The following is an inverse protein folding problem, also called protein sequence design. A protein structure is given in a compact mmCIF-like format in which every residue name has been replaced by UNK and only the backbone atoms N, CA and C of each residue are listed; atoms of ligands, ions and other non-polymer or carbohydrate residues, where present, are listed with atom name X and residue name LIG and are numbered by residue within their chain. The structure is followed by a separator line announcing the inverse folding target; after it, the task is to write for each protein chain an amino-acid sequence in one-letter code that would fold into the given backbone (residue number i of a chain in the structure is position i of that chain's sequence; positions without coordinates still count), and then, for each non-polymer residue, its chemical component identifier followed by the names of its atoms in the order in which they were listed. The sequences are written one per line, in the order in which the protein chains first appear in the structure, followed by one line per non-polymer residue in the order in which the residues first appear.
data_IF_153733549840
#
_entry.id   IF_153733549840
#
_cell.length_a   1.000
_cell.length_b   1.000
_cell.length_c   1.000
_cell.angle_alpha   90.00
_cell.angle_beta   90.00
_cell.angle_gamma   90.00
#
_symmetry.space_group_name_H-M   'P 1'
#
loop_
_entity.id
_entity.type
_entity.pdbx_description
1 polymer ?
#
# COMPACT_ATOMS: atom_id res chain seq x y z
N UNK A 1 -28.03 -3.75 8.03
CA UNK A 1 -27.74 -5.18 7.89
C UNK A 1 -26.53 -5.62 8.22
N UNK A 2 -26.12 -7.02 9.05
CA UNK A 2 -24.82 -7.38 9.13
C UNK A 2 -24.78 -7.96 7.92
N UNK A 3 -23.83 -7.89 6.91
CA UNK A 3 -23.18 -8.18 5.72
C UNK A 3 -22.31 -9.19 6.32
N UNK A 4 -22.21 -10.56 6.36
CA UNK A 4 -21.27 -11.72 7.07
C UNK A 4 -20.55 -11.70 5.51
N UNK A 5 -19.18 -10.74 6.03
CA UNK A 5 -18.18 -11.24 5.08
C UNK A 5 -17.18 -12.45 5.30
N UNK A 6 -17.35 -13.18 4.06
CA UNK A 6 -16.46 -14.20 3.89
C UNK A 6 -15.01 -14.36 3.63
N UNK A 7 -14.35 -14.59 4.66
CA UNK A 7 -12.46 -14.06 4.32
C UNK A 7 -11.99 -15.55 3.82
N UNK A 8 -11.47 -15.37 2.21
CA UNK A 8 -10.65 -16.16 1.80
C UNK A 8 -9.41 -16.02 2.97
N UNK A 9 -8.73 -17.20 3.42
CA UNK A 9 -7.26 -17.26 4.06
C UNK A 9 -6.44 -17.78 3.49
N UNK A 10 -6.15 -18.55 2.34
CA UNK A 10 -4.98 -19.16 1.44
C UNK A 10 -3.99 -17.87 0.65
N UNK A 11 -2.77 -18.51 0.83
CA UNK A 11 -2.00 -18.59 -0.11
C UNK A 11 -2.69 -18.24 -1.78
N UNK A 12 -2.34 -17.62 -2.61
CA UNK A 12 -2.98 -17.65 -3.87
C UNK A 12 -1.53 -17.80 -4.93
N UNK A 13 -1.22 -18.80 -5.57
CA UNK A 13 -0.67 -19.79 -5.85
C UNK A 13 -0.88 -20.24 -7.18
N UNK A 14 -0.32 -19.38 -8.53
CA UNK A 14 -0.41 -20.28 -9.69
C UNK A 14 -2.27 -20.06 -10.11
N UNK A 15 -2.80 -19.06 -9.81
CA UNK A 15 -4.21 -18.62 -9.90
C UNK A 15 -5.36 -19.07 -9.02
N UNK A 16 -4.27 -20.35 -7.83
CA UNK A 16 -5.22 -20.78 -7.30
C UNK A 16 -5.23 -20.87 -5.63
N UNK A 17 -5.72 -21.15 -4.72
CA UNK A 17 -5.95 -21.15 -3.31
C UNK A 17 -5.35 -22.16 -3.22
N UNK A 18 -3.81 -22.24 -1.86
CA UNK A 18 -3.61 -23.14 -1.38
C UNK A 18 -3.00 -23.02 0.10
N UNK A 19 -3.46 -23.84 1.09
CA UNK A 19 -2.63 -23.83 2.16
C UNK A 19 -0.93 -23.89 2.41
N UNK A 20 -0.54 -22.81 3.33
CA UNK A 20 1.12 -23.01 2.93
C UNK A 20 1.73 -24.08 3.56
N UNK A 21 2.72 -24.70 3.13
CA UNK A 21 3.13 -26.09 3.22
C UNK A 21 3.13 -26.53 4.10
N UNK A 22 3.76 -26.15 5.27
CA UNK A 22 3.90 -26.46 6.86
C UNK A 22 2.54 -26.37 7.44
N UNK A 23 1.87 -25.99 6.94
CA UNK A 23 0.21 -25.52 7.40
C UNK A 23 0.32 -24.88 8.74
N UNK A 24 1.17 -23.51 9.08
CA UNK A 24 1.13 -22.52 9.93
C UNK A 24 0.09 -21.72 9.08
N UNK A 25 -0.28 -20.99 10.21
CA UNK A 25 -1.21 -19.87 10.38
C UNK A 25 -0.84 -18.75 11.30
N UNK A 26 -1.31 -17.61 11.12
CA UNK A 26 -0.96 -15.92 11.97
C UNK A 26 -2.96 -15.56 11.95
N UNK A 27 -3.04 -15.44 12.92
CA UNK A 27 -4.15 -14.74 13.14
C UNK A 27 -4.76 -12.99 12.57
N UNK A 28 -5.55 -12.70 12.23
CA UNK A 28 -5.67 -11.55 11.25
C UNK A 28 -6.58 -11.12 12.96
N UNK A 29 -6.40 -9.89 13.34
CA UNK A 29 -6.89 -8.80 14.41
C UNK A 29 -7.89 -8.08 13.86
N UNK A 30 -9.43 -7.82 14.45
CA UNK A 30 -9.66 -6.72 14.34
C UNK A 30 -9.55 -5.92 15.25
N UNK A 31 -8.69 -4.38 14.78
CA UNK A 31 -7.86 -3.82 15.81
C UNK A 31 -9.61 -2.46 16.35
N UNK A 32 -10.50 -2.99 16.72
CA UNK A 32 -11.47 -1.65 16.83
C UNK A 32 -12.70 -3.02 18.05
N UNK A 33 -11.95 -3.94 18.02
CA UNK A 33 -12.29 -4.58 19.11
C UNK A 33 -11.34 -5.72 19.84
N UNK A 34 -10.17 -6.26 18.85
CA UNK A 34 -9.46 -7.18 19.57
C UNK A 34 -9.48 -8.73 19.29
N UNK A 35 -10.73 -8.70 18.86
CA UNK A 35 -11.01 -9.95 18.03
C UNK A 35 -10.49 -10.98 16.95
N UNK A 36 -10.10 -12.19 16.88
CA UNK A 36 -9.78 -13.05 16.21
C UNK A 36 -10.93 -12.59 14.25
N UNK A 37 -10.27 -11.92 13.60
CA UNK A 37 -11.38 -11.82 12.16
C UNK A 37 -11.00 -13.67 11.65
N UNK A 38 -9.84 -13.71 11.33
CA UNK A 38 -9.79 -15.28 10.60
C UNK A 38 -8.31 -15.25 10.60
N UNK A 39 -7.74 -17.01 10.79
CA UNK A 39 -6.72 -17.42 10.36
C UNK A 39 -6.18 -17.85 9.08
N UNK A 40 -5.03 -17.13 8.74
CA UNK A 40 -4.68 -16.84 7.29
C UNK A 40 -3.13 -17.65 7.39
N UNK A 41 -3.04 -18.58 6.05
CA UNK A 41 -2.18 -19.52 5.82
C UNK A 41 -0.73 -17.98 5.76
N UNK A 42 -0.04 -19.26 6.55
CA UNK A 42 1.54 -18.60 6.61
C UNK A 42 2.66 -19.09 5.83
N UNK A 43 2.77 -18.39 4.56
CA UNK A 43 3.90 -19.22 3.74
C UNK A 43 5.02 -19.32 4.32
N UNK A 44 5.76 -20.58 3.46
CA UNK A 44 7.30 -20.47 3.87
C UNK A 44 8.50 -20.47 2.86
N UNK A 45 9.48 -20.72 3.22
CA UNK A 45 10.35 -20.49 2.27
C UNK A 45 9.61 -21.31 1.23
N UNK A 46 9.42 -22.26 1.38
CA UNK A 46 9.20 -23.40 0.06
C UNK A 46 8.46 -22.60 -0.65
N UNK A 47 6.77 -22.46 -0.07
CA UNK A 47 5.59 -21.65 -1.11
C UNK A 47 6.45 -20.22 -1.41
N UNK A 48 7.55 -19.73 -1.06
CA UNK A 48 7.83 -18.24 -1.91
C UNK A 48 8.27 -18.74 -2.95
N UNK A 49 9.55 -20.06 -2.88
CA UNK A 49 9.92 -20.50 -3.72
C UNK A 49 9.25 -20.74 -4.82
N UNK A 50 8.05 -21.62 -5.15
CA UNK A 50 6.86 -22.10 -5.59
C UNK A 50 6.50 -20.28 -6.45
N UNK A 51 6.20 -19.95 -5.48
CA UNK A 51 5.41 -18.94 -5.87
C UNK A 51 6.36 -17.74 -6.80
N UNK A 52 7.73 -18.04 -6.87
CA UNK A 52 8.85 -16.90 -7.66
C UNK A 52 8.59 -17.78 -9.11
N UNK A 53 9.03 -19.27 -8.88
CA UNK A 53 9.37 -20.11 -9.86
C UNK A 53 8.04 -20.66 -10.39
N UNK A 54 6.63 -20.10 -10.04
CA UNK A 54 5.26 -19.86 -11.28
C UNK A 54 5.22 -18.56 -11.55
N UNK A 55 5.77 -17.15 -11.12
CA UNK A 55 5.68 -16.43 -11.56
C UNK A 55 6.57 -15.75 -12.46
N UNK A 56 7.95 -16.57 -12.61
CA UNK A 56 9.05 -16.96 -13.73
C UNK A 56 8.29 -17.60 -14.39
N UNK A 57 7.75 -18.58 -14.53
CA UNK A 57 7.27 -19.16 -15.36
C UNK A 57 6.22 -18.84 -16.17
N UNK A 58 4.98 -17.87 -15.78
CA UNK A 58 4.44 -17.38 -15.97
C UNK A 58 4.79 -16.13 -17.06
N UNK A 59 5.94 -15.51 -16.80
CA UNK A 59 6.70 -14.74 -17.45
C UNK A 59 7.51 -14.79 -18.87
N UNK A 60 8.31 -16.15 -18.41
CA UNK A 60 8.94 -16.34 -19.95
C UNK A 60 7.86 -17.62 -20.95
N UNK A 61 7.10 -18.07 -20.18
CA UNK A 61 6.62 -19.28 -21.35
C UNK A 61 5.09 -18.57 -21.42
N UNK A 62 4.33 -18.14 -20.38
CA UNK A 62 2.66 -17.73 -20.61
C UNK A 62 2.97 -16.32 -21.73
N UNK A 63 1.61 -16.12 -21.78
CA UNK A 63 1.10 -14.79 -22.76
C UNK A 63 0.83 -13.45 -22.24
N UNK A 64 1.78 -13.33 -21.10
CA UNK A 64 1.12 -12.15 -20.57
C UNK A 64 2.17 -11.43 -20.98
N UNK A 65 3.40 -11.45 -20.72
CA UNK A 65 4.84 -10.55 -21.25
C UNK A 65 4.71 -10.30 -22.83
N UNK A 66 4.37 -11.12 -23.48
CA UNK A 66 4.18 -11.25 -25.09
C UNK A 66 3.08 -10.86 -25.43
N UNK A 67 1.76 -10.47 -24.62
CA UNK A 67 0.77 -10.27 -24.75
C UNK A 67 0.55 -8.90 -25.98
N UNK A 68 -0.01 -8.24 -26.65
CA UNK A 68 0.06 -7.31 -27.86
C UNK A 68 -0.61 -6.02 -26.65
N UNK A 69 -0.22 -5.21 -26.17
CA UNK A 69 -0.75 -3.50 -25.27
C UNK A 69 -1.52 -3.23 -25.74
N UNK A 70 -2.21 -3.35 -26.80
CA UNK A 70 -4.18 -3.31 -26.51
C UNK A 70 -5.10 -4.52 -25.96
N UNK A 71 -4.35 -5.41 -26.04
CA UNK A 71 -4.91 -6.82 -25.59
C UNK A 71 -5.10 -6.52 -23.62
N UNK A 72 -3.39 -6.58 -23.44
CA UNK A 72 -2.97 -6.66 -22.23
C UNK A 72 -4.19 -5.12 -21.52
N UNK A 73 -4.44 -4.15 -22.38
CA UNK A 73 -5.26 -3.15 -21.39
C UNK A 73 -6.51 -3.65 -21.30
N UNK A 74 -7.45 -4.22 -22.30
CA UNK A 74 -8.41 -4.63 -22.31
C UNK A 74 -8.95 -5.31 -20.83
N UNK A 75 -7.94 -6.27 -20.95
CA UNK A 75 -7.66 -7.53 -19.30
C UNK A 75 -7.98 -6.55 -18.14
N UNK A 76 -6.75 -5.20 -17.87
CA UNK A 76 -6.31 -4.51 -16.76
C UNK A 76 -7.74 -3.69 -16.72
N UNK A 77 -8.68 -3.24 -17.40
CA UNK A 77 -9.86 -2.43 -17.64
C UNK A 77 -10.90 -2.98 -17.12
N UNK A 78 -10.95 -4.81 -17.39
CA UNK A 78 -11.58 -5.69 -16.97
C UNK A 78 -11.27 -5.90 -15.64
N UNK A 79 -10.03 -6.08 -14.88
CA UNK A 79 -9.84 -6.02 -13.80
C UNK A 79 -10.28 -4.63 -12.45
N UNK A 80 -10.14 -3.74 -13.59
CA UNK A 80 -10.37 -2.72 -12.42
C UNK A 80 -12.03 -2.44 -12.20
N UNK A 81 -12.58 -3.19 -13.29
CA UNK A 81 -13.84 -3.33 -13.38
C UNK A 81 -14.90 -4.68 -12.36
N UNK A 82 -14.27 -5.53 -12.51
CA UNK A 82 -14.00 -6.79 -11.43
C UNK A 82 -13.61 -5.93 -9.77
N UNK A 83 -13.18 -5.63 -9.43
CA UNK A 83 -12.54 -4.61 -7.96
C UNK A 83 -13.81 -3.71 -7.98
N UNK A 84 -13.93 -3.19 -8.98
CA UNK A 84 -15.12 -2.20 -9.05
C UNK A 84 -16.51 -2.45 -7.89
N UNK A 85 -16.55 -3.96 -9.08
CA UNK A 85 -18.12 -4.53 -8.51
C UNK A 85 -18.23 -5.18 -7.00
N UNK A 86 -17.00 -5.49 -6.30
CA UNK A 86 -16.88 -5.87 -4.98
C UNK A 86 -15.76 -4.78 -4.48
N UNK A 87 -16.74 -3.73 -4.43
CA UNK A 87 -15.52 -2.27 -3.70
C UNK A 87 -16.35 -2.59 -2.41
N UNK A 88 -17.89 -2.58 -2.11
CA UNK A 88 -18.48 -2.94 -0.89
C UNK A 88 -17.68 -4.03 0.08
N UNK A 89 -17.75 -5.20 -0.78
CA UNK A 89 -17.01 -6.44 0.26
C UNK A 89 -15.13 -5.65 0.47
N UNK A 90 -15.02 -5.22 -0.38
CA UNK A 90 -13.29 -4.87 -0.01
C UNK A 90 -13.11 -3.57 1.13
N UNK A 91 -14.26 -2.35 0.81
CA UNK A 91 -13.84 -2.06 1.81
C UNK A 91 -14.27 -2.21 3.25
N UNK A 92 -15.56 -3.25 3.33
CA UNK A 92 -15.60 -4.02 4.48
C UNK A 92 -14.32 -4.65 4.99
N UNK A 93 -14.05 -5.13 4.69
CA UNK A 93 -12.56 -6.13 4.99
C UNK A 93 -11.78 -5.06 5.17
N UNK A 94 -11.44 -3.97 4.54
CA UNK A 94 -10.28 -2.87 5.00
C UNK A 94 -11.06 -2.19 6.50
N UNK A 95 -12.25 -1.95 6.27
CA UNK A 95 -12.72 -1.51 8.30
C UNK A 95 -12.15 -2.43 9.03
N UNK A 96 -12.26 -3.51 8.20
CA UNK A 96 -12.30 -4.63 9.69
C UNK A 96 -11.09 -5.25 9.95
N UNK A 97 -10.39 -5.15 9.28
CA UNK A 97 -8.60 -5.44 9.44
C UNK A 97 -7.50 -4.50 9.92
N UNK A 98 -8.08 -3.53 9.34
CA UNK A 98 -6.88 -1.79 9.38
C UNK A 98 -7.75 -0.84 10.53
N UNK A 99 -9.04 -1.42 10.81
CA UNK A 99 -9.70 -0.22 11.71
C UNK A 99 -9.81 0.90 10.89
N UNK A 100 -10.06 1.33 9.34
CA UNK A 100 -10.21 2.31 9.06
C UNK A 100 -11.31 2.79 8.67
N UNK A 101 -12.16 4.10 8.60
CA UNK A 101 -13.32 4.05 9.08
C UNK A 101 -14.05 3.78 7.57
N UNK A 102 -15.52 3.26 7.69
CA UNK A 102 -15.86 2.53 6.69
C UNK A 102 -16.15 3.34 5.23
N UNK A 103 -16.44 4.75 5.56
CA UNK A 103 -16.52 5.85 4.84
C UNK A 103 -15.45 6.41 4.15
N UNK A 104 -14.54 6.34 4.27
CA UNK A 104 -13.02 6.41 4.28
C UNK A 104 -12.83 5.64 2.88
N UNK A 105 -13.35 4.29 3.51
CA UNK A 105 -13.06 2.89 2.74
C UNK A 105 -13.70 2.58 1.07
N UNK A 106 -14.69 3.11 1.28
CA UNK A 106 -15.99 3.38 0.35
C UNK A 106 -15.75 4.24 -0.06
N UNK A 107 -15.44 5.69 -0.19
CA UNK A 107 -15.05 7.02 -0.88
C UNK A 107 -14.13 7.11 -1.38
N UNK A 108 -12.80 6.70 -1.14
CA UNK A 108 -11.22 7.21 -0.93
C UNK A 108 -10.71 6.11 -1.87
N UNK A 109 -10.67 4.94 -0.92
CA UNK A 109 -9.88 3.95 -0.98
C UNK A 109 -9.70 3.24 -2.22
N UNK A 110 -11.75 2.61 -2.15
CA UNK A 110 -11.72 1.77 -3.20
C UNK A 110 -12.40 2.52 -4.76
N UNK A 111 -12.49 3.59 -4.71
CA UNK A 111 -12.43 4.39 -5.79
C UNK A 111 -10.81 4.44 -6.35
N UNK A 112 -9.71 4.97 -5.58
CA UNK A 112 -8.63 5.01 -5.71
C UNK A 112 -7.88 4.25 -6.29
N UNK A 113 -8.28 3.11 -5.59
CA UNK A 113 -7.66 1.46 -5.82
C UNK A 113 -8.02 1.16 -7.42
N UNK A 114 -9.26 1.01 -7.80
CA UNK A 114 -9.76 1.13 -9.38
C UNK A 114 -9.06 2.10 -10.26
N UNK A 115 -9.20 3.42 -9.61
CA UNK A 115 -8.69 4.38 -10.79
C UNK A 115 -7.30 4.05 -11.42
N UNK A 116 -6.47 3.89 -9.89
CA UNK A 116 -4.59 3.06 -10.14
C UNK A 116 -4.90 1.96 -10.98
N UNK A 117 -5.74 1.52 -11.11
CA UNK A 117 -5.42 0.09 -12.24
C UNK A 117 -5.98 0.50 -13.67
N UNK A 118 -6.96 1.30 -14.04
CA UNK A 118 -7.87 2.17 -14.83
C UNK A 118 -6.74 2.61 -15.49
N UNK A 119 -5.61 3.87 -14.64
CA UNK A 119 -5.03 4.56 -15.07
C UNK A 119 -3.61 4.06 -15.85
N UNK A 120 -3.35 3.05 -15.05
CA UNK A 120 -2.19 2.18 -15.92
C UNK A 120 -2.54 1.58 -16.96
N UNK A 121 -3.90 1.01 -17.32
CA UNK A 121 -4.84 0.55 -17.99
C UNK A 121 -4.20 1.28 -19.45
N UNK A 122 -4.27 2.79 -19.03
CA UNK A 122 -4.72 3.46 -20.05
C UNK A 122 -3.88 3.77 -20.55
N UNK A 123 -2.78 3.95 -19.82
CA UNK A 123 -1.03 4.34 -20.00
C UNK A 123 -0.38 3.75 -21.02
N UNK A 124 -0.66 2.06 -21.23
CA UNK A 124 0.10 1.04 -21.79
C UNK A 124 0.37 2.00 -23.14
N UNK A 125 -0.46 2.34 -23.77
CA UNK A 125 -0.90 2.59 -25.57
C UNK A 125 -0.08 3.81 -25.37
N UNK A 126 0.85 4.33 -24.48
CA UNK A 126 1.24 6.02 -24.43
C UNK A 126 2.66 5.80 -24.10
N UNK A 127 3.13 4.84 -23.41
CA UNK A 127 4.33 4.54 -23.57
C UNK A 127 5.26 4.38 -24.84
N UNK A 128 6.11 5.31 -25.67
CA UNK A 128 6.93 5.22 -26.44
C UNK A 128 8.02 4.62 -26.46
N UNK A 129 8.57 4.14 -27.26
CA UNK A 129 9.70 3.52 -27.42
C UNK A 129 10.90 5.16 -28.19
N UNK A 130 12.07 5.44 -28.15
CA UNK A 130 12.78 6.22 -28.87
C UNK A 130 13.42 5.87 -29.92
N UNK A 131 13.58 6.43 -30.57
CA UNK A 131 14.69 7.07 -31.54
C UNK A 131 16.72 7.62 -31.14
N UNK A 132 17.10 7.00 -31.22
CA UNK A 132 18.31 7.71 -30.85
C UNK A 132 19.19 8.29 -31.97
N UNK A 133 19.54 9.66 -32.15
CA UNK A 133 20.61 10.03 -32.61
C UNK A 133 21.34 9.48 -33.04
N UNK A 134 21.90 8.82 -34.59
CA UNK A 134 22.54 8.38 -34.60
C UNK A 134 23.25 8.90 -35.96
N UNK A 135 24.27 8.42 -36.66
CA UNK A 135 24.77 8.19 -38.47
C UNK A 135 23.78 7.76 -39.10
N UNK A 136 23.38 8.47 -40.31
CA UNK A 136 21.95 8.45 -41.38
C UNK A 136 22.39 6.83 -41.87
N UNK A 137 23.50 6.43 -41.51
CA UNK A 137 23.65 5.02 -42.17
C UNK A 137 23.01 3.22 -40.62
N UNK A 138 22.81 4.55 -39.54
CA UNK A 138 22.39 3.91 -38.72
C UNK A 138 21.01 3.89 -38.11
N UNK A 139 20.26 2.96 -38.08
CA UNK A 139 19.04 3.18 -37.10
C UNK A 139 19.23 2.95 -35.32
N UNK A 140 18.97 3.50 -34.41
CA UNK A 140 19.55 3.18 -33.02
C UNK A 140 17.88 3.53 -32.23
N UNK A 141 17.67 2.41 -31.75
CA UNK A 141 16.52 2.44 -30.92
C UNK A 141 16.41 2.31 -29.47
N UNK A 142 15.83 3.22 -28.41
CA UNK A 142 15.47 2.57 -27.04
C UNK A 142 14.53 1.40 -26.90
N UNK A 143 14.41 0.39 -26.84
CA UNK A 143 12.95 -0.37 -26.60
C UNK A 143 13.04 -0.99 -25.20
N UNK A 144 11.80 -0.39 -24.83
CA UNK A 144 11.08 -0.85 -23.36
C UNK A 144 10.51 -2.45 -23.25
N UNK A 145 11.32 -3.22 -22.47
CA UNK A 145 11.18 -4.69 -22.09
C UNK A 145 10.31 -4.54 -20.95
N UNK A 146 9.53 -5.42 -20.53
CA UNK A 146 9.27 -5.72 -19.03
C UNK A 146 10.78 -6.43 -18.43
N UNK A 147 10.64 -6.50 -16.91
CA UNK A 147 12.01 -6.39 -16.22
C UNK A 147 11.30 -8.13 -15.78
N UNK A 148 10.69 -9.04 -15.57
CA UNK A 148 10.30 -9.89 -15.35
C UNK A 148 9.58 -10.10 -14.01
N UNK A 149 10.03 -10.78 -13.16
CA UNK A 149 9.13 -11.29 -11.97
C UNK A 149 9.87 -9.88 -10.92
N UNK A 150 8.46 -9.46 -10.29
CA UNK A 150 8.75 -8.50 -9.26
C UNK A 150 8.02 -9.14 -7.99
N UNK A 151 9.00 -8.74 -6.61
CA UNK A 151 8.17 -9.02 -5.31
C UNK A 151 7.74 -7.48 -4.68
N UNK A 152 6.46 -7.32 -4.68
CA UNK A 152 5.79 -6.54 -4.05
C UNK A 152 5.60 -6.62 -2.43
N UNK A 153 5.88 -5.90 -1.54
CA UNK A 153 5.76 -5.97 -0.44
C UNK A 153 5.17 -4.65 -0.04
N UNK A 154 3.65 -4.79 0.59
CA UNK A 154 2.68 -3.92 0.94
C UNK A 154 2.55 -3.40 2.55
N UNK A 155 2.15 -2.11 2.40
CA UNK A 155 2.39 -1.74 3.81
C UNK A 155 0.77 -1.76 4.54
N UNK A 156 0.27 -1.90 5.76
CA UNK A 156 -0.50 -2.17 6.12
C UNK A 156 -1.96 -0.82 6.51
N UNK A 157 -1.26 0.40 5.93
CA UNK A 157 -2.27 1.47 6.34
C UNK A 157 -3.03 1.68 5.37
N UNK A 158 -3.04 1.30 3.69
CA UNK A 158 -3.87 1.42 2.79
C UNK A 158 -3.53 -0.10 2.04
N UNK A 159 -4.13 -1.29 2.31
CA UNK A 159 -3.91 -2.39 1.83
C UNK A 159 -4.65 -2.57 0.72
N UNK A 160 -5.89 -2.01 -0.10
CA UNK A 160 -6.07 -1.98 -1.62
C UNK A 160 -5.67 -1.31 -2.51
N UNK A 161 -5.32 0.16 -1.86
CA UNK A 161 -4.85 1.04 -2.71
C UNK A 161 -3.38 1.00 -2.74
N UNK A 162 -2.39 0.68 -1.79
CA UNK A 162 -1.23 0.30 -2.32
C UNK A 162 -0.95 -1.09 -3.17
N UNK A 163 -1.55 -2.31 -3.10
CA UNK A 163 -1.88 -3.42 -4.10
C UNK A 163 -2.14 -2.65 -5.24
N UNK A 164 -2.64 -1.90 -5.72
CA UNK A 164 -3.14 -1.51 -6.52
C UNK A 164 -1.94 -0.52 -7.38
N UNK A 165 -1.19 0.43 -6.47
CA UNK A 165 -0.21 1.14 -6.70
C UNK A 165 1.23 0.14 -7.51
N UNK A 166 0.97 -0.78 -6.65
CA UNK A 166 2.17 -1.92 -7.09
C UNK A 166 1.44 -2.72 -8.78
N UNK A 167 0.69 -3.34 -8.50
CA UNK A 167 -0.35 -3.90 -9.36
C UNK A 167 -0.07 -3.35 -10.68
N UNK A 168 -0.89 -1.75 -10.99
CA UNK A 168 -0.97 -0.85 -11.74
C UNK A 168 0.16 -1.43 -12.89
N UNK A 169 1.11 -0.73 -11.69
CA UNK A 169 2.30 -0.45 -13.07
C UNK A 169 2.77 -1.75 -13.65
N UNK A 170 3.13 -2.50 -12.38
CA UNK A 170 3.93 -4.18 -12.65
C UNK A 170 3.23 -4.51 -14.03
N UNK A 171 1.96 -4.51 -14.01
CA UNK A 171 1.17 -5.29 -14.80
C UNK A 171 1.14 -4.88 -16.22
N UNK A 172 0.50 -3.37 -16.22
CA UNK A 172 0.45 -2.52 -17.55
C UNK A 172 1.88 -2.96 -18.46
N UNK A 173 3.14 -3.38 -17.95
CA UNK A 173 4.76 -3.33 -18.53
C UNK A 173 4.54 -4.55 -18.52
N UNK A 174 3.44 -5.54 -18.34
CA UNK A 174 3.86 -6.68 -18.62
C UNK A 174 4.79 -7.99 -17.90
N UNK A 175 5.61 -7.32 -16.70
CA UNK A 175 5.65 -8.13 -15.32
C UNK A 175 4.95 -9.34 -15.02
N UNK A 176 5.36 -10.05 -14.03
CA UNK A 176 4.57 -10.90 -13.25
C UNK A 176 4.54 -10.24 -12.01
N UNK A 177 4.37 -11.02 -10.51
CA UNK A 177 4.25 -10.67 -9.27
C UNK A 177 3.97 -11.34 -8.76
N UNK A 178 4.88 -11.32 -7.18
CA UNK A 178 4.74 -11.75 -5.93
C UNK A 178 4.45 -10.73 -5.03
N UNK A 179 2.80 -10.95 -4.64
CA UNK A 179 2.61 -9.79 -3.49
C UNK A 179 2.63 -10.46 -2.61
N UNK A 180 3.06 -9.72 -1.03
CA UNK A 180 3.58 -9.59 0.39
C UNK A 180 2.32 -8.71 0.39
N UNK A 181 1.37 -8.72 1.09
CA UNK A 181 0.53 -8.17 2.20
C UNK A 181 1.13 -8.13 3.46
N UNK A 182 1.38 -6.77 4.35
CA UNK A 182 1.12 -6.74 5.89
C UNK A 182 0.47 -7.71 6.51
N UNK A 183 1.03 -8.65 7.57
CA UNK A 183 0.39 -9.66 8.27
C UNK A 183 -0.74 -9.50 8.70
N UNK A 184 -1.20 -7.70 9.22
CA UNK A 184 -2.05 -7.18 9.83
C UNK A 184 -2.98 -7.34 8.85
N UNK A 185 -2.99 -7.03 7.43
CA UNK A 185 -3.99 -6.95 6.91
C UNK A 185 -3.68 -7.81 5.16
N UNK A 186 -3.96 -8.54 5.43
CA UNK A 186 -3.79 -9.65 4.47
C UNK A 186 -5.17 -10.19 3.62
N UNK A 187 -6.44 -9.84 4.19
CA UNK A 187 -7.87 -10.32 3.24
C UNK A 187 -8.25 -9.40 1.93
N UNK A 188 -7.87 -7.98 2.37
CA UNK A 188 -8.23 -7.59 0.93
C UNK A 188 -7.32 -8.09 0.01
N UNK A 189 -5.73 -8.05 0.41
CA UNK A 189 -5.06 -8.19 -0.54
C UNK A 189 -5.35 -9.49 -0.92
N UNK A 190 -5.30 -11.16 -0.74
CA UNK A 190 -5.60 -11.91 -1.20
C UNK A 190 -7.45 -11.57 -1.85
N UNK A 191 -8.30 -11.32 -1.25
CA UNK A 191 -9.59 -11.24 -2.39
C UNK A 191 -9.39 -10.77 -3.78
N UNK A 192 -7.91 -9.43 -3.57
CA UNK A 192 -7.98 -9.10 -5.03
C UNK A 192 -7.13 -10.03 -6.08
N UNK A 193 -5.88 -10.63 -5.56
CA UNK A 193 -5.37 -12.17 -5.59
C UNK A 193 -6.18 -12.68 -6.55
N UNK A 194 -7.82 -13.31 -5.64
CA UNK A 194 -9.36 -14.43 -6.42
C UNK A 194 -9.23 -13.68 -7.43
N UNK A 195 -9.80 -12.08 -7.36
CA UNK A 195 -10.50 -11.56 -8.53
C UNK A 195 -9.80 -11.19 -9.59
N UNK A 196 -8.37 -11.62 -10.08
CA UNK A 196 -7.53 -11.25 -11.12
C UNK A 196 -7.74 -12.42 -12.30
N UNK A 197 -8.48 -13.49 -11.09
CA UNK A 197 -8.62 -15.03 -12.09
C UNK A 197 -10.34 -14.69 -12.54
N UNK A 198 -10.86 -14.11 -12.24
CA UNK A 198 -12.49 -13.33 -12.75
C UNK A 198 -12.11 -12.48 -14.21
N UNK A 199 -11.23 -11.46 -13.54
CA UNK A 199 -10.65 -10.72 -14.79
C UNK A 199 -10.48 -11.15 -15.88
N UNK A 200 -9.74 -12.43 -15.85
CA UNK A 200 -8.58 -13.24 -17.11
C UNK A 200 -7.46 -13.15 -17.07
N UNK A 201 -6.64 -12.51 -16.10
CA UNK A 201 -5.16 -12.41 -15.57
C UNK A 201 -4.91 -13.74 -15.13
N UNK A 202 -3.76 -13.96 -16.83
CA UNK A 202 -3.39 -15.65 -16.47
C UNK A 202 -2.74 -16.03 -15.52
N UNK A 203 -2.94 -17.65 -14.91
CA UNK A 203 -2.42 -18.05 -13.81
C UNK A 203 -1.24 -17.93 -13.73
N UNK A 204 -0.54 -17.71 -12.61
CA UNK A 204 0.96 -17.30 -12.21
C UNK A 204 1.56 -15.79 -12.65
N UNK A 205 0.37 -15.33 -12.82
CA UNK A 205 0.56 -13.49 -13.45
C UNK A 205 0.45 -12.87 -11.88
N UNK A 206 -0.26 -13.34 -11.05
CA UNK A 206 -0.09 -12.57 -9.68
C UNK A 206 -0.28 -13.55 -8.57
N UNK A 207 0.73 -14.14 -7.65
CA UNK A 207 0.79 -14.54 -6.69
C UNK A 207 0.77 -13.85 -5.34
N UNK A 208 0.22 -13.92 -4.36
CA UNK A 208 -0.02 -13.92 -3.05
C UNK A 208 0.50 -14.51 -2.13
N UNK A 209 1.48 -14.32 -1.16
CA UNK A 209 2.10 -15.10 -0.05
C UNK A 209 2.05 -14.54 1.21
N UNK A 210 1.31 -14.75 2.00
CA UNK A 210 1.26 -13.94 3.07
C UNK A 210 2.08 -14.55 4.53
N UNK A 211 2.46 -13.35 5.39
CA UNK A 211 3.59 -13.57 6.39
C UNK A 211 4.40 -12.90 6.83
N UNK A 212 4.89 -13.04 7.97
CA UNK A 212 5.95 -12.16 8.53
C UNK A 212 6.79 -11.46 7.75
N UNK A 213 7.63 -10.47 7.73
CA UNK A 213 8.67 -9.33 7.43
C UNK A 213 9.73 -10.14 7.21
N UNK A 214 9.95 -11.06 8.58
CA UNK A 214 11.47 -11.61 8.55
C UNK A 214 11.39 -12.66 8.24
N UNK A 215 10.04 -13.47 7.85
CA UNK A 215 10.56 -14.87 6.97
C UNK A 215 10.15 -14.83 5.65
N UNK A 216 8.92 -14.59 5.35
CA UNK A 216 8.31 -14.00 3.50
C UNK A 216 8.93 -13.24 3.33
N UNK A 217 8.77 -11.80 3.39
CA UNK A 217 9.61 -10.75 3.05
C UNK A 217 11.19 -10.75 2.94
N UNK A 218 11.96 -11.30 3.74
CA UNK A 218 13.29 -11.45 3.76
C UNK A 218 13.36 -12.51 2.28
N UNK A 219 12.78 -13.74 2.59
CA UNK A 219 13.02 -14.95 1.48
C UNK A 219 12.73 -14.12 0.31
N UNK A 220 11.55 -13.30 0.19
CA UNK A 220 11.37 -12.62 -1.64
C UNK A 220 12.29 -11.34 -1.37
N UNK A 221 13.09 -11.14 -0.70
CA UNK A 221 14.19 -9.86 -1.20
C UNK A 221 15.45 -10.70 -1.56
N UNK A 222 15.27 -11.62 -0.70
CA UNK A 222 16.97 -12.41 -1.12
C UNK A 222 16.68 -14.16 -2.26
N UNK A 223 15.62 -13.63 -2.92
CA UNK A 223 15.19 -14.54 -3.76
C UNK A 223 16.49 -14.38 -5.12
N UNK A 224 16.55 -15.21 -5.66
CA UNK A 224 17.75 -14.70 -6.63
C UNK A 224 17.15 -14.48 -7.93
N UNK A 225 15.75 -15.34 -8.26
CA UNK A 225 15.17 -15.27 -9.32
C UNK A 225 13.70 -14.15 -9.74
N UNK A 226 14.06 -13.45 -8.48
CA UNK A 226 13.31 -12.01 -8.19
C UNK A 226 14.11 -10.60 -8.77
N UNK A 227 13.22 -10.40 -9.80
CA UNK A 227 14.07 -9.18 -10.77
C UNK A 227 14.41 -7.71 -9.99
N UNK A 228 13.44 -7.48 -9.59
CA UNK A 228 12.59 -6.26 -8.87
C UNK A 228 11.63 -6.35 -7.26
N UNK A 229 12.16 -5.42 -6.12
CA UNK A 229 11.42 -5.50 -5.40
C UNK A 229 10.74 -4.08 -5.30
N UNK A 230 9.47 -4.07 -5.15
CA UNK A 230 8.88 -3.04 -4.86
C UNK A 230 7.95 -2.60 -3.31
N UNK A 231 8.86 -2.07 -2.82
CA UNK A 231 8.24 -2.14 -1.10
C UNK A 231 7.59 -0.92 -0.96
N UNK A 232 6.80 -0.70 0.14
CA UNK A 232 5.92 0.47 0.87
C UNK A 232 6.31 0.32 2.43
N UNK A 233 6.94 0.56 3.09
CA UNK A 233 6.88 0.73 4.58
C UNK A 233 7.57 1.64 5.45
N UNK A 234 8.72 0.53 6.42
CA UNK A 234 9.49 1.97 7.42
C UNK A 234 10.65 1.71 6.36
N UNK A 235 11.43 3.02 6.49
CA UNK A 235 12.57 3.35 6.00
C UNK A 235 13.58 2.10 6.46
N UNK A 236 13.54 1.68 7.80
CA UNK A 236 14.35 0.61 8.35
C UNK A 236 14.31 -0.42 7.67
N UNK A 237 13.22 -0.91 7.05
CA UNK A 237 12.93 -1.84 6.41
C UNK A 237 13.46 -1.97 4.89
N UNK A 238 13.51 -0.72 4.59
CA UNK A 238 14.02 -0.65 3.07
C UNK A 238 15.49 -0.84 3.09
N UNK A 239 15.81 -0.35 4.19
CA UNK A 239 17.10 -0.37 4.21
C UNK A 239 17.42 -1.93 4.07
N UNK A 240 17.07 -2.97 5.02
CA UNK A 240 16.94 -4.18 4.82
C UNK A 240 16.80 -4.79 2.95
N UNK A 241 16.06 -3.97 2.55
CA UNK A 241 15.86 -4.77 1.31
C UNK A 241 16.86 -4.28 0.57
N UNK A 242 17.34 -3.10 0.33
CA UNK A 242 18.89 -2.91 -0.09
C UNK A 242 19.80 -3.56 0.41
N UNK A 243 19.97 -4.06 1.29
CA UNK A 243 20.82 -4.87 1.74
C UNK A 243 21.02 -6.60 0.88
N UNK A 244 19.55 -6.85 1.03
CA UNK A 244 19.44 -8.01 0.48
C UNK A 244 19.79 -8.09 -1.02
N UNK A 245 19.44 -6.81 -1.46
CA UNK A 245 20.30 -7.23 -3.34
C UNK A 245 21.22 -6.88 -3.13
N UNK A 246 21.92 -6.34 -2.36
CA UNK A 246 23.33 -6.29 -2.67
C UNK A 246 24.27 -7.22 -2.25
N UNK A 247 23.53 -8.35 -1.45
CA UNK A 247 24.12 -9.54 -0.83
C UNK A 247 23.68 -10.87 -1.58
N UNK A 248 23.29 -10.64 -3.11
CA UNK A 248 22.49 -11.52 -3.59
C UNK A 248 22.58 -10.86 -5.30
N UNK A 249 21.36 -10.75 -6.13
CA UNK A 249 21.45 -10.39 -7.24
C UNK A 249 21.25 -8.92 -7.95
N UNK A 250 21.82 -8.53 -7.32
CA UNK A 250 22.02 -6.78 -7.27
C UNK A 250 20.17 -6.36 -8.09
N UNK A 251 19.24 -7.08 -7.55
CA UNK A 251 18.04 -6.40 -8.17
C UNK A 251 17.87 -5.08 -8.11
N UNK A 252 16.88 -4.67 -8.58
CA UNK A 252 16.02 -2.93 -8.37
C UNK A 252 15.50 -3.38 -7.05
N UNK A 253 15.59 -2.10 -6.16
CA UNK A 253 14.70 -2.09 -5.13
C UNK A 253 14.40 -0.49 -5.37
N UNK A 254 12.58 -0.76 -5.14
CA UNK A 254 11.70 0.63 -5.32
C UNK A 254 11.67 0.72 -3.91
N UNK A 255 11.89 2.21 -3.76
CA UNK A 255 11.31 2.15 -1.96
C UNK A 255 10.17 3.30 -1.71
N UNK A 256 9.25 2.82 -1.20
CA UNK A 256 8.28 3.94 -0.60
C UNK A 256 8.55 4.36 1.04
N UNK A 257 8.35 5.14 1.53
CA UNK A 257 9.03 4.91 2.72
C UNK A 257 8.13 6.45 3.90
N UNK A 258 7.84 6.55 4.58
CA UNK A 258 7.37 7.14 5.68
C UNK A 258 7.87 8.69 5.64
N UNK A 259 7.38 9.71 5.75
CA UNK A 259 8.39 11.23 5.41
C UNK A 259 7.90 11.98 7.51
N UNK A 260 8.19 13.24 7.07
CA UNK A 260 7.97 14.12 7.73
C UNK A 260 7.74 15.48 6.91
N UNK A 261 6.72 15.66 5.94
CA UNK A 261 6.37 16.54 4.85
C UNK A 261 6.41 18.19 5.58
N UNK A 262 6.50 19.01 4.86
CA UNK A 262 5.93 20.59 5.62
C UNK A 262 4.52 20.94 5.37
N UNK A 263 3.68 21.41 5.66
CA UNK A 263 2.70 22.42 5.49
C UNK A 263 2.81 23.89 5.98
N UNK A 264 3.09 24.70 5.15
CA UNK A 264 3.64 25.57 5.28
C UNK A 264 2.34 27.10 5.11
N UNK A 265 2.35 28.14 5.92
CA UNK A 265 1.06 28.88 5.57
C UNK A 265 1.92 30.06 6.23
N UNK A 266 1.73 31.19 5.17
CA UNK A 266 2.39 32.23 4.80
C UNK A 266 1.75 33.41 5.60
N UNK A 267 2.09 34.48 6.16
CA UNK A 267 1.23 35.79 6.85
C UNK A 267 0.37 36.68 5.77
N UNK A 268 0.38 35.95 4.68
CA UNK A 268 -0.58 36.77 3.36
C UNK A 268 -1.58 35.63 3.48
N UNK A 269 -1.60 34.64 3.64
CA UNK A 269 -2.84 33.76 3.31
C UNK A 269 -4.29 34.56 3.57
N UNK A 270 -4.91 34.65 2.65
CA UNK A 270 -6.82 35.40 3.55
C UNK A 270 -6.83 34.22 3.95
N UNK A 271 -7.39 33.20 4.28
CA UNK A 271 -8.62 31.84 4.35
C UNK A 271 -7.89 31.17 5.31
N UNK A 272 -7.71 31.54 6.27
CA UNK A 272 -7.02 30.80 7.35
C UNK A 272 -8.33 29.70 8.08
N UNK A 273 -8.94 29.88 7.87
CA UNK A 273 -10.14 28.59 8.23
C UNK A 273 -9.84 27.43 7.90
N UNK A 274 -9.74 27.96 5.99
CA UNK A 274 -9.40 26.80 5.00
C UNK A 274 -8.23 26.14 5.51
N UNK A 275 -6.86 26.86 5.62
CA UNK A 275 -5.67 26.77 6.13
C UNK A 275 -6.13 25.29 7.40
N UNK A 276 -6.68 25.54 8.67
CA UNK A 276 -6.67 24.93 9.53
C UNK A 276 -7.82 23.70 9.27
N UNK A 277 -8.86 23.90 8.10
CA UNK A 277 -9.06 22.14 7.55
C UNK A 277 -8.45 21.32 7.07
N UNK A 278 -7.36 22.10 6.24
CA UNK A 278 -6.16 20.67 5.58
C UNK A 278 -5.40 20.88 6.53
N UNK A 279 -5.19 21.81 7.30
CA UNK A 279 -4.31 21.16 8.27
C UNK A 279 -4.43 20.16 9.00
N UNK A 280 -5.94 19.79 9.79
CA UNK A 280 -6.00 19.17 10.26
C UNK A 280 -6.87 17.70 9.53
N UNK A 281 -6.97 18.09 8.43
CA UNK A 281 -7.14 16.79 7.39
C UNK A 281 -6.02 16.34 7.23
N UNK A 282 -4.90 16.98 7.10
CA UNK A 282 -3.79 16.01 6.43
C UNK A 282 -2.89 15.42 7.78
N UNK A 283 -3.10 15.50 9.28
CA UNK A 283 -2.54 14.74 9.82
C UNK A 283 -3.93 13.79 10.85
N UNK A 284 -4.68 14.12 10.59
CA UNK A 284 -5.94 12.97 11.41
C UNK A 284 -6.62 11.83 10.40
N UNK A 285 -6.67 12.58 9.28
CA UNK A 285 -7.12 11.50 8.07
C UNK A 285 -6.31 10.33 8.30
N UNK A 286 -7.01 8.83 8.02
CA UNK A 286 -6.68 7.56 7.99
C UNK A 286 -5.91 7.66 9.17
N UNK A 287 -6.31 7.74 10.42
CA UNK A 287 -5.97 8.04 12.07
C UNK A 287 -4.57 8.34 12.07
N UNK A 288 -4.35 8.96 10.89
CA UNK A 288 -2.59 9.64 11.33
C UNK A 288 -1.89 8.78 10.66
N UNK A 289 -2.20 7.69 10.30
CA UNK A 289 -1.69 6.75 9.87
C UNK A 289 -0.91 6.47 8.40
N UNK A 290 -0.92 7.76 7.82
CA UNK A 290 -0.82 7.87 5.73
C UNK A 290 1.22 8.93 6.23
N UNK A 291 1.91 7.97 5.24
CA UNK A 291 2.85 8.36 4.66
C UNK A 291 3.09 9.80 4.15
N UNK A 292 2.23 10.03 3.38
CA UNK A 292 2.19 11.72 3.28
C UNK A 292 1.62 12.94 4.23
N UNK A 293 1.34 12.68 5.18
CA UNK A 293 0.61 13.13 6.29
C UNK A 293 1.86 14.65 6.38
N UNK A 294 1.04 15.77 6.54
CA UNK A 294 2.01 17.10 6.80
C UNK A 294 2.25 17.48 8.43
N UNK A 295 3.10 16.64 8.95
CA UNK A 295 3.60 16.53 10.21
C UNK A 295 4.09 17.30 10.61
N UNK A 296 4.54 18.49 9.91
CA UNK A 296 5.49 19.69 10.43
C UNK A 296 4.47 20.99 9.77
N UNK A 297 3.90 22.04 10.72
CA UNK A 297 3.21 23.21 10.68
C UNK A 297 4.23 24.19 10.97
N UNK A 298 4.62 24.72 9.22
CA UNK A 298 5.39 25.82 9.42
C UNK A 298 4.45 27.25 9.67
N UNK A 299 4.67 27.98 10.05
CA UNK A 299 3.36 29.06 10.57
C UNK A 299 4.16 30.39 10.17
N UNK A 300 4.06 31.31 9.55
CA UNK A 300 4.43 33.01 9.39
C UNK A 300 3.77 33.09 11.27
N UNK A 301 4.79 34.30 11.76
CA UNK A 301 4.42 34.71 13.04
C UNK A 301 2.71 35.40 13.27
N UNK A 302 2.90 36.17 12.43
CA UNK A 302 1.82 37.30 12.32
C UNK A 302 0.22 36.36 12.22
N UNK A 303 -0.02 35.07 12.19
CA UNK A 303 -0.83 34.13 11.87
C UNK A 303 -0.97 33.17 12.54
N UNK A 304 0.25 32.69 13.73
CA UNK A 304 0.23 31.93 14.23
C UNK A 304 -0.56 31.45 14.98
N UNK A 305 -1.16 32.52 15.91
CA UNK A 305 -2.29 32.13 17.48
C UNK A 305 -3.79 32.08 17.18
N UNK A 306 -3.53 32.58 15.53
CA UNK A 306 -5.52 32.32 15.46
C UNK A 306 -5.49 31.26 14.49
N UNK A 307 -4.21 30.61 13.54
CA UNK A 307 -4.32 29.51 12.51
C UNK A 307 -4.58 28.08 14.35
N UNK A 308 -3.94 28.53 14.87
CA UNK A 308 -4.01 27.41 16.16
C UNK A 308 -5.27 27.18 16.86
N UNK A 309 -5.68 28.29 17.00
CA UNK A 309 -7.06 28.46 17.75
C UNK A 309 -8.11 27.56 16.61
N UNK A 310 -7.95 27.92 15.53
CA UNK A 310 -8.97 27.61 14.31
C UNK A 310 -8.36 25.78 13.87
N UNK A 311 -7.02 25.49 13.97
CA UNK A 311 -7.21 24.27 14.12
C UNK A 311 -7.74 23.21 15.39
N UNK A 312 -7.25 24.15 16.37
CA UNK A 312 -8.38 23.02 17.78
C UNK A 312 -9.50 23.51 17.36
N UNK A 313 -9.94 24.04 17.76
CA UNK A 313 -11.73 23.98 17.30
C UNK A 313 -11.94 22.97 16.04
N UNK A 314 -11.28 22.95 14.79
CA UNK A 314 -11.72 21.96 14.04
C UNK A 314 -11.55 20.40 14.37
N UNK A 315 -10.16 20.33 14.76
CA UNK A 315 -9.95 18.98 15.78
C UNK A 315 -11.11 18.43 16.37
N UNK A 316 -11.48 19.49 17.13
CA UNK A 316 -13.22 18.11 17.65
C UNK A 316 -14.03 17.81 16.52
N UNK A 317 -14.12 17.91 15.60
CA UNK A 317 -14.61 17.58 14.53
C UNK A 317 -14.25 15.81 14.35
N UNK A 318 -13.29 15.50 14.50
CA UNK A 318 -12.69 14.46 14.31
C UNK A 318 -12.98 13.39 15.41
N UNK A 319 -14.35 12.96 15.16
CA UNK A 319 -14.57 12.03 15.80
C UNK A 319 -14.21 10.49 16.06
N UNK A 320 -13.64 10.23 17.23
CA UNK A 320 -13.07 8.66 17.29
C UNK A 320 -14.06 7.70 17.61
N UNK A 321 -14.60 6.35 16.81
CA UNK A 321 -15.37 5.77 16.92
C UNK A 321 -15.38 4.11 16.46
N UNK A 322 -16.52 3.61 16.32
CA UNK A 322 -16.32 1.98 15.83
C UNK A 322 -16.03 2.43 14.12
N UNK A 323 -15.28 1.92 13.63
CA UNK A 323 -14.95 2.04 12.16
C UNK A 323 -15.91 1.47 11.27
N UNK A 324 -17.04 0.87 11.28
CA UNK A 324 -18.13 0.98 10.83
C UNK A 324 -18.98 1.86 10.99
N UNK A 325 -19.34 2.17 12.00
CA UNK A 325 -20.75 2.90 12.24
C UNK A 325 -19.88 4.56 11.24
N UNK A 326 -20.97 5.03 10.52
CA UNK A 326 -20.61 5.58 9.03
C UNK A 326 -20.47 7.61 9.63
N UNK A 327 -20.71 7.89 10.83
CA UNK A 327 -20.08 9.05 11.59
C UNK A 327 -18.73 9.10 12.52
N UNK A 328 -17.98 7.75 12.52
CA UNK A 328 -16.81 7.98 12.35
C UNK A 328 -16.03 8.68 11.71
N UNK A 329 -14.96 9.10 12.34
CA UNK A 329 -13.81 10.29 11.28
C UNK A 329 -12.50 9.36 11.77
N UNK A 330 -12.00 8.82 12.93
CA UNK A 330 -11.21 8.30 13.40
C UNK A 330 -11.41 6.81 14.10
N UNK A 331 -10.80 5.70 13.33
CA UNK A 331 -11.36 4.18 13.95
C UNK A 331 -9.96 4.40 14.64
N UNK A 332 -9.66 2.82 15.36
CA UNK A 332 -8.75 2.38 16.58
C UNK A 332 -7.16 2.52 15.60
N UNK A 333 -5.79 2.47 16.26
CA UNK A 333 -4.96 2.21 15.91
C UNK A 333 -4.68 0.51 15.28
N UNK A 334 -3.62 0.31 14.13
CA UNK A 334 -3.70 -0.75 13.84
C UNK A 334 -3.34 -1.76 14.65
N UNK A 335 -2.50 -1.58 15.60
CA UNK A 335 -2.00 -2.19 16.82
C UNK A 335 -1.61 -1.97 18.05
N UNK A 336 -1.54 -2.83 19.14
CA UNK A 336 -1.26 -2.07 20.06
C UNK A 336 0.27 -1.46 20.69
N UNK A 337 1.58 -2.59 19.36
CA UNK A 337 2.92 -1.88 19.08
C UNK A 337 2.95 -0.62 18.44
N UNK A 338 1.84 0.01 18.01
CA UNK A 338 2.05 0.63 16.67
C UNK A 338 1.38 2.08 18.22
N UNK A 339 0.84 2.19 18.68
CA UNK A 339 0.03 2.92 19.70
C UNK A 339 1.30 3.16 20.93
N UNK A 340 1.96 2.03 21.15
CA UNK A 340 3.18 2.12 22.13
C UNK A 340 4.16 2.72 21.54
N UNK A 341 4.70 2.92 20.00
CA UNK A 341 5.06 3.48 19.38
C UNK A 341 4.96 5.12 19.19
N UNK A 342 3.76 5.38 18.94
CA UNK A 342 3.17 6.88 19.02
C UNK A 342 3.29 7.53 20.47
N UNK A 343 3.23 6.66 21.42
CA UNK A 343 3.52 7.54 23.01
C UNK A 343 4.45 7.42 23.10
N UNK A 344 5.28 6.49 23.10
CA UNK A 344 6.84 7.26 23.36
C UNK A 344 7.69 8.13 22.59
N UNK A 345 6.72 8.60 21.49
CA UNK A 345 7.18 9.94 21.16
C UNK A 345 6.69 11.34 21.72
N UNK A 346 5.38 10.81 22.15
CA UNK A 346 4.32 11.74 23.09
C UNK A 346 4.96 12.42 24.39
N UNK A 347 5.10 11.13 24.95
CA UNK A 347 5.62 11.39 25.93
C UNK A 347 6.85 12.21 26.45
N UNK A 348 8.13 11.69 25.58
CA UNK A 348 8.89 13.24 25.86
C UNK A 348 8.17 14.33 25.74
N UNK A 349 7.74 14.49 24.95
CA UNK A 349 7.21 15.99 24.16
C UNK A 349 6.55 16.93 25.07
N UNK A 350 5.46 15.87 25.67
CA UNK A 350 4.76 16.55 27.20
C UNK A 350 5.93 16.94 28.26
N UNK A 351 6.79 15.87 28.43
CA UNK A 351 7.63 16.25 29.69
C UNK A 351 8.64 17.65 29.28
N UNK A 352 9.13 18.05 27.95
CA UNK A 352 9.83 19.01 27.84
C UNK A 352 8.89 20.22 27.29
N UNK A 353 8.11 19.94 26.64
CA UNK A 353 6.93 21.09 26.06
C UNK A 353 6.21 21.61 27.02
N UNK A 354 5.18 20.56 27.66
CA UNK A 354 3.96 21.39 28.02
C UNK A 354 4.33 21.13 29.59
N UNK A 355 5.20 20.25 30.29
CA UNK A 355 5.21 20.35 31.99
C UNK A 355 6.24 21.50 32.57
N UNK A 356 7.34 22.22 31.44
CA UNK A 356 8.49 23.08 31.78
C UNK A 356 7.92 24.47 31.07
N UNK A 357 8.22 25.84 31.89
CA UNK A 357 8.56 26.81 31.39
C UNK A 357 9.66 26.95 30.32
N UNK A 358 9.67 26.91 29.14
CA UNK A 358 10.57 26.70 28.24
C UNK A 358 11.33 28.09 27.81
N UNK A 359 12.18 28.20 28.08
CA UNK A 359 12.82 29.24 27.51
C UNK A 359 12.55 29.14 25.62
N UNK A 360 11.74 30.21 25.27
CA UNK A 360 12.04 30.18 23.62
C UNK A 360 13.10 29.74 23.14
N UNK A 361 12.99 28.48 22.58
CA UNK A 361 14.38 28.33 21.34
C UNK A 361 14.14 29.06 20.25
N UNK A 362 14.99 30.25 20.24
CA UNK A 362 14.92 30.94 19.02
C UNK A 362 16.10 29.87 18.41
N UNK A 363 15.73 29.34 16.84
CA UNK A 363 16.55 28.65 15.86
C UNK A 363 15.73 29.36 14.65
#
# INVERSE_FOLDING_TARGET
MSKTVDFSTQLIIGGRPLPGSEGKTFETINPANGKVLASVAEASGEDVNKAVSVARKAFEEGPWSKMAPAERKKVLLRFATVIEAHAEELAMMEAMEAGKPITDCLEIDMPETVNTIRWHAEAIDKLYDQISPSDPSILSMIVREPMGVVAAILPWNFPAMMAAWKLGPILATGNTVVLKPAEQTSLSTIRIGELAAEAGIPDGVINVVCGFGETVGKALGEHPDVDCVAFTGSTETGRMFLRYSADTNLKRVLLECGGKNPFIVMGDTEDLDTAADHATNSIFWNMGENCSSNSRLLVHQSIKDELLELIVEKSKEWVVGDPLDAATKIGPMIEQAHLDKVMSFIDPVSYTHLTLPTKPCVG
#
